data_IF_031337975141
#
_entry.id   IF_031337975141
#
_cell.length_a   1.000
_cell.length_b   1.000
_cell.length_c   1.000
_cell.angle_alpha   90.00
_cell.angle_beta   90.00
_cell.angle_gamma   90.00
#
_symmetry.space_group_name_H-M   'P 1'
#
loop_
_entity.id
_entity.type
_entity.pdbx_description
1 polymer ?
#
# COMPACT_ATOMS: atom_id res chain seq x y z
N UNK A 1 -11.85 -12.91 18.23
CA UNK A 1 -11.40 -11.31 18.26
C UNK A 1 -9.74 -11.12 17.38
N UNK A 2 -8.97 -11.54 17.90
CA UNK A 2 -7.66 -11.08 16.89
C UNK A 2 -7.88 -11.01 15.49
N UNK A 3 -8.33 -11.83 14.68
CA UNK A 3 -8.24 -11.57 13.37
C UNK A 3 -9.11 -10.65 13.22
N UNK A 4 -10.31 -9.73 13.77
CA UNK A 4 -10.97 -9.19 13.36
C UNK A 4 -10.54 -7.77 14.10
N UNK A 5 -9.91 -7.82 15.32
CA UNK A 5 -8.93 -6.57 15.54
C UNK A 5 -7.83 -6.42 14.59
N UNK A 6 -7.16 -6.80 14.22
CA UNK A 6 -6.28 -6.62 13.17
C UNK A 6 -7.28 -6.42 11.65
N UNK A 7 -7.98 -6.39 11.30
CA UNK A 7 -9.21 -6.14 9.73
C UNK A 7 -9.30 -4.83 10.39
N UNK A 8 -9.66 -4.35 11.65
CA UNK A 8 -10.25 -3.08 11.73
C UNK A 8 -9.00 -2.37 11.41
N UNK A 9 -7.74 -2.62 11.99
CA UNK A 9 -6.72 -1.91 11.82
C UNK A 9 -6.33 -1.67 10.41
N UNK A 10 -6.50 -2.71 10.02
CA UNK A 10 -6.32 -1.96 8.13
C UNK A 10 -7.33 -1.64 7.40
N UNK A 11 -8.23 -1.54 7.92
CA UNK A 11 -9.49 -1.10 7.71
C UNK A 11 -9.49 0.46 7.22
N UNK A 12 -9.04 0.75 9.10
CA UNK A 12 -8.52 2.30 9.54
C UNK A 12 -7.78 2.77 8.45
N UNK A 13 -6.78 1.73 8.61
CA UNK A 13 -5.42 2.36 7.71
C UNK A 13 -5.69 2.67 6.39
N UNK A 14 -7.04 1.61 5.84
CA UNK A 14 -7.06 1.99 4.47
C UNK A 14 -7.88 3.38 4.21
N UNK A 15 -8.42 3.34 4.69
CA UNK A 15 -9.51 5.21 5.06
C UNK A 15 -8.25 6.51 5.30
N UNK A 16 -7.05 5.84 6.22
CA UNK A 16 -6.03 6.71 6.13
C UNK A 16 -5.08 7.05 4.71
N UNK A 17 -4.70 6.00 4.18
CA UNK A 17 -4.41 6.19 3.09
C UNK A 17 -4.70 6.92 2.11
N UNK A 18 -6.33 6.85 2.09
CA UNK A 18 -7.08 7.71 0.91
C UNK A 18 -7.54 8.95 1.33
N UNK A 19 -6.95 9.38 2.79
CA UNK A 19 -7.37 10.01 2.92
C UNK A 19 -6.58 11.63 2.34
N UNK A 20 -5.10 11.76 2.61
CA UNK A 20 -4.69 12.71 1.62
C UNK A 20 -5.66 13.39 0.61
N UNK A 21 -5.45 12.33 -0.64
CA UNK A 21 -6.09 13.15 -1.55
C UNK A 21 -7.94 13.73 -1.64
N UNK A 22 -8.34 13.20 -0.31
CA UNK A 22 -9.55 13.42 0.21
C UNK A 22 -9.66 14.95 0.69
N UNK A 23 -8.95 15.26 1.69
CA UNK A 23 -8.52 16.50 2.47
C UNK A 23 -8.12 17.28 1.55
N UNK A 24 -7.11 17.29 0.92
CA UNK A 24 -6.09 18.44 0.60
C UNK A 24 -6.21 19.33 -0.23
N UNK A 25 -7.55 19.04 -0.78
CA UNK A 25 -8.19 20.40 -1.94
C UNK A 25 -8.90 21.70 -1.10
N UNK A 26 -9.36 21.54 0.32
CA UNK A 26 -10.06 21.66 1.13
C UNK A 26 -9.05 22.58 2.40
N UNK A 27 -7.34 21.76 2.92
CA UNK A 27 -7.10 22.18 3.29
C UNK A 27 -6.22 23.10 2.70
N UNK A 28 -5.98 23.51 1.44
CA UNK A 28 -4.85 23.89 0.23
C UNK A 28 -5.95 25.30 -0.10
N UNK A 29 -7.86 25.19 -0.06
CA UNK A 29 -8.57 26.30 -0.22
C UNK A 29 -7.61 27.20 1.21
N UNK A 30 -8.50 26.13 2.09
CA UNK A 30 -8.46 26.81 3.52
C UNK A 30 -6.83 27.72 3.67
N UNK A 31 -5.56 27.21 3.37
CA UNK A 31 -4.43 27.79 3.98
C UNK A 31 -3.62 28.55 2.63
N UNK A 32 -4.20 28.26 1.62
CA UNK A 32 -3.97 28.90 0.47
C UNK A 32 -2.21 28.60 0.40
N UNK A 33 -2.15 27.16 -0.36
CA UNK A 33 -1.16 26.29 -0.35
C UNK A 33 -0.77 26.52 -1.61
N UNK A 34 0.47 26.65 -1.80
CA UNK A 34 0.89 26.46 -3.30
C UNK A 34 1.19 24.92 -3.46
N UNK A 35 1.32 24.53 -4.29
CA UNK A 35 1.34 23.43 -5.69
C UNK A 35 2.85 22.88 -5.18
N UNK A 36 3.93 23.63 -5.00
CA UNK A 36 4.90 22.85 -4.44
C UNK A 36 4.87 22.23 -2.61
N UNK A 37 3.91 23.26 -1.94
CA UNK A 37 3.41 23.31 -0.27
C UNK A 37 2.61 21.68 -0.45
N UNK A 38 1.81 21.57 -1.26
CA UNK A 38 1.00 20.57 -1.50
C UNK A 38 1.79 19.16 -1.35
N UNK A 39 2.51 19.53 -2.65
CA UNK A 39 3.93 17.95 -2.83
C UNK A 39 4.80 17.77 -1.44
N UNK A 40 5.00 18.91 -0.88
CA UNK A 40 5.94 18.87 0.04
C UNK A 40 4.90 17.80 1.10
N UNK A 41 3.94 18.53 1.87
CA UNK A 41 2.86 17.65 2.32
C UNK A 41 2.36 15.99 2.13
N UNK A 42 2.76 16.01 0.83
CA UNK A 42 2.81 14.17 0.69
C UNK A 42 4.13 13.34 0.83
N UNK A 43 5.20 14.37 0.27
CA UNK A 43 6.06 13.94 0.68
C UNK A 43 6.72 13.30 2.46
N UNK A 44 6.37 14.41 3.19
CA UNK A 44 6.12 14.30 4.39
C UNK A 44 5.80 12.71 5.21
N UNK A 45 4.55 12.75 4.35
CA UNK A 45 3.41 11.27 5.05
C UNK A 45 4.57 10.14 4.35
N UNK A 46 4.96 10.38 2.99
CA UNK A 46 5.34 9.26 2.61
C UNK A 46 6.90 8.73 3.23
N UNK A 47 7.62 10.12 3.74
CA UNK A 47 8.62 10.04 4.55
C UNK A 47 8.08 9.11 6.31
N UNK A 48 7.15 9.49 6.77
CA UNK A 48 6.43 8.86 7.54
C UNK A 48 6.86 7.37 7.59
N UNK A 49 6.26 6.84 6.24
CA UNK A 49 5.66 5.44 6.01
C UNK A 49 6.98 4.78 5.90
N UNK A 50 7.75 5.46 5.33
CA UNK A 50 9.51 4.95 4.95
C UNK A 50 10.01 4.49 6.78
N UNK A 51 10.11 5.60 7.23
CA UNK A 51 11.11 5.39 8.31
C UNK A 51 10.10 4.47 9.43
N UNK A 52 9.12 4.83 9.90
CA UNK A 52 8.08 3.54 10.33
C UNK A 52 8.46 2.51 9.72
N UNK A 53 8.33 1.75 8.79
CA UNK A 53 8.45 0.40 8.80
C UNK A 53 9.39 -0.23 8.65
N UNK A 54 10.89 0.80 8.18
CA UNK A 54 11.81 0.64 8.37
C UNK A 54 12.01 0.10 10.10
N UNK A 55 12.02 1.21 11.09
CA UNK A 55 12.07 0.96 12.10
C UNK A 55 11.21 0.04 13.03
N UNK A 56 11.00 0.03 12.69
CA UNK A 56 9.59 -0.85 13.24
C UNK A 56 9.46 -2.18 13.56
N UNK A 57 10.19 -2.83 12.59
CA UNK A 57 10.57 -4.11 12.14
C UNK A 57 10.84 -4.72 13.43
N UNK A 58 12.52 -4.73 13.71
CA UNK A 58 13.57 -5.17 15.03
C UNK A 58 12.38 -4.64 16.62
N UNK A 59 11.59 -3.45 16.58
CA UNK A 59 10.76 -3.16 18.00
C UNK A 59 9.68 -4.72 17.99
N UNK A 60 8.88 -4.56 16.68
CA UNK A 60 7.55 -5.36 16.80
C UNK A 60 8.40 -6.98 16.66
N UNK A 61 9.35 -7.47 17.13
CA UNK A 61 10.02 -8.69 16.65
C UNK A 61 10.81 -9.51 18.03
N UNK A 62 10.80 -7.81 18.89
CA UNK A 62 11.12 -7.71 20.38
C UNK A 62 10.12 -7.54 21.44
N UNK A 63 9.38 -6.76 21.51
CA UNK A 63 8.49 -6.28 22.22
C UNK A 63 6.99 -6.95 21.62
N UNK A 64 6.73 -8.00 20.41
CA UNK A 64 5.62 -8.04 20.11
C UNK A 64 4.71 -7.42 19.26
N UNK A 65 4.00 -7.75 18.25
CA UNK A 65 3.14 -7.09 17.06
C UNK A 65 2.36 -6.48 17.86
N UNK A 66 2.21 -6.99 19.48
CA UNK A 66 0.88 -5.90 19.64
C UNK A 66 1.17 -4.07 19.88
N UNK A 67 2.31 -4.56 20.15
CA UNK A 67 2.92 -2.66 20.74
C UNK A 67 2.75 -2.00 19.41
N UNK A 68 3.72 -2.78 18.13
CA UNK A 68 3.49 -2.04 16.80
C UNK A 68 2.19 -1.27 16.80
N UNK A 69 1.03 -2.11 17.03
CA UNK A 69 0.05 -1.83 16.24
C UNK A 69 -1.08 -0.90 17.30
N UNK A 70 -0.95 -0.90 18.96
CA UNK A 70 -1.28 0.28 19.78
C UNK A 70 -0.42 1.26 19.34
N UNK A 71 0.59 1.55 19.49
CA UNK A 71 1.27 2.38 19.48
C UNK A 71 1.07 3.01 18.07
N UNK A 72 1.15 2.86 16.60
CA UNK A 72 0.40 3.02 15.37
C UNK A 72 -0.78 3.57 15.19
N UNK A 73 -1.52 3.01 16.19
CA UNK A 73 -2.97 3.58 16.16
C UNK A 73 -3.34 4.55 17.23
N UNK A 74 -2.30 5.00 18.04
CA UNK A 74 -2.22 5.83 18.96
C UNK A 74 -1.50 7.08 18.43
N UNK A 75 -0.43 6.74 17.50
CA UNK A 75 -0.01 7.96 16.78
C UNK A 75 -1.13 8.77 15.42
N UNK A 76 -1.80 7.82 14.92
CA UNK A 76 -2.68 8.44 14.21
C UNK A 76 -3.68 8.78 15.04
N UNK A 77 -4.45 8.47 15.50
CA UNK A 77 -5.65 8.86 16.69
C UNK A 77 -5.37 9.96 16.95
N UNK A 78 -4.09 10.39 17.28
CA UNK A 78 -3.47 12.10 17.86
C UNK A 78 -3.80 12.64 16.83
N UNK A 79 -2.82 12.05 15.63
CA UNK A 79 -2.75 13.31 14.56
C UNK A 79 -4.07 13.30 14.30
N UNK A 80 -4.66 12.85 13.87
CA UNK A 80 -6.42 13.00 13.34
C UNK A 80 -7.11 14.15 14.07
N UNK A 81 -6.87 13.87 15.65
CA UNK A 81 -7.48 14.83 16.77
C UNK A 81 -6.70 16.17 16.55
N UNK A 82 -5.80 16.39 16.31
CA UNK A 82 -4.76 17.68 15.70
C UNK A 82 -5.04 18.37 14.93
N UNK A 83 -4.98 17.68 13.74
CA UNK A 83 -5.05 18.24 12.10
C UNK A 83 -5.83 19.15 11.97
N UNK A 84 -7.52 18.97 12.57
CA UNK A 84 -8.10 19.97 12.20
C UNK A 84 -7.97 21.00 12.91
N UNK A 85 -7.12 21.04 13.79
CA UNK A 85 -6.63 22.37 14.62
C UNK A 85 -5.56 22.99 14.36
N UNK A 86 -4.95 22.74 12.73
CA UNK A 86 -3.52 23.21 12.31
C UNK A 86 -3.69 24.72 11.94
N UNK A 87 -2.47 25.62 12.15
CA UNK A 87 -2.51 26.92 11.39
C UNK A 87 -1.87 27.20 10.83
N UNK A 88 -1.16 25.99 10.11
CA UNK A 88 -0.70 26.75 8.52
C UNK A 88 -0.08 24.54 7.94
N UNK A 89 1.02 25.55 7.07
CA UNK A 89 2.00 24.47 5.77
C UNK A 89 2.33 23.48 7.31
N UNK A 90 3.35 23.98 7.93
CA UNK A 90 4.18 22.96 9.14
C UNK A 90 3.45 22.63 9.77
N UNK A 91 2.24 23.07 10.40
CA UNK A 91 1.85 21.85 11.15
C UNK A 91 0.73 21.02 10.89
N UNK A 92 0.30 21.25 9.40
CA UNK A 92 -0.57 20.11 8.66
C UNK A 92 0.74 18.87 8.38
N UNK A 93 1.80 19.72 7.51
CA UNK A 93 3.26 18.86 7.20
C UNK A 93 3.53 17.79 8.20
N UNK A 94 3.43 18.46 9.71
CA UNK A 94 3.85 17.19 10.79
C UNK A 94 2.85 16.51 11.02
N UNK A 95 1.41 17.06 11.32
CA UNK A 95 0.42 15.65 11.21
C UNK A 95 0.02 14.98 10.27
N UNK A 96 0.18 15.51 8.70
CA UNK A 96 0.82 14.16 7.93
C UNK A 96 2.13 12.95 7.88
N UNK A 97 2.85 13.58 8.33
CA UNK A 97 4.23 12.88 8.59
C UNK A 97 4.10 12.13 9.95
N UNK A 98 2.98 12.06 10.94
CA UNK A 98 2.61 11.50 11.79
C UNK A 98 1.37 10.66 11.34
N UNK A 99 0.74 10.90 10.30
CA UNK A 99 -0.17 9.41 9.86
C UNK A 99 0.84 8.77 9.25
N UNK A 100 2.18 8.70 8.25
CA UNK A 100 2.42 7.96 7.83
C UNK A 100 3.17 7.34 8.31
N UNK A 101 3.65 7.68 9.61
CA UNK A 101 4.70 6.67 10.66
C UNK A 101 3.57 5.82 11.40
N UNK A 102 2.48 6.39 11.98
CA UNK A 102 1.53 5.57 12.43
C UNK A 102 1.26 4.31 11.01
N UNK A 103 1.09 4.71 10.36
CA UNK A 103 0.37 3.90 8.93
C UNK A 103 1.71 2.78 8.64
N UNK A 104 2.85 3.31 8.52
CA UNK A 104 3.64 2.49 8.31
C UNK A 104 4.23 1.63 9.37
N UNK A 105 3.76 2.19 10.75
CA UNK A 105 3.81 0.65 11.68
C UNK A 105 2.58 -0.17 11.66
N UNK A 106 1.33 0.72 11.50
CA UNK A 106 0.07 -0.82 11.51
C UNK A 106 0.40 -1.45 10.62
N UNK A 107 1.11 -1.01 9.30
CA UNK A 107 1.17 -1.78 7.74
C UNK A 107 2.14 -3.01 8.18
N UNK A 108 3.07 -2.72 9.00
CA UNK A 108 4.09 -3.39 9.01
C UNK A 108 3.75 -4.72 9.90
N UNK A 109 3.13 -4.06 11.12
CA UNK A 109 3.27 -4.85 12.81
C UNK A 109 1.62 -5.70 12.18
N UNK A 110 0.70 -5.66 11.30
CA UNK A 110 -0.40 -6.17 10.92
C UNK A 110 0.21 -7.29 10.12
N UNK A 111 0.46 -6.94 9.07
CA UNK A 111 0.97 -8.07 7.73
C UNK A 111 1.75 -8.79 8.88
N UNK A 112 2.78 -9.21 9.64
CA UNK A 112 3.94 -10.05 10.35
C UNK A 112 2.52 -10.53 11.64
N UNK A 113 1.91 -9.80 12.15
CA UNK A 113 1.00 -10.51 12.94
C UNK A 113 0.30 -11.74 12.18
N UNK A 114 -0.64 -11.62 11.19
CA UNK A 114 -1.02 -12.38 10.30
C UNK A 114 -0.47 -13.27 9.49
N UNK A 115 0.81 -12.80 9.26
CA UNK A 115 1.42 -14.15 8.99
C UNK A 115 2.17 -14.76 10.01
N UNK A 116 2.06 -14.37 11.17
CA UNK A 116 2.68 -15.70 12.11
C UNK A 116 1.61 -16.18 12.82
N UNK A 117 0.90 -15.80 12.90
CA UNK A 117 -0.65 -16.32 13.46
C UNK A 117 -1.24 -17.46 12.25
N UNK A 118 -0.88 -17.42 11.10
CA UNK A 118 -1.45 -18.71 10.17
C UNK A 118 -0.69 -18.98 9.57
N UNK A 119 0.45 -19.77 9.95
CA UNK A 119 2.04 -19.79 8.92
C UNK A 119 1.15 -21.15 7.78
N UNK A 120 0.11 -22.05 7.92
CA UNK A 120 -0.43 -22.50 6.93
C UNK A 120 -1.07 -22.42 5.74
N UNK A 121 -1.64 -21.01 5.95
CA UNK A 121 -2.60 -19.97 5.21
C UNK A 121 -1.72 -18.77 4.94
N UNK A 122 -0.68 -18.50 5.01
CA UNK A 122 0.16 -17.14 5.00
C UNK A 122 -1.15 -16.07 3.92
N UNK A 123 -0.55 -17.03 2.54
CA UNK A 123 -0.68 -15.94 1.39
C UNK A 123 -2.33 -15.64 1.12
N UNK A 124 -3.23 -16.70 1.75
CA UNK A 124 -4.77 -16.66 1.56
C UNK A 124 -4.91 -15.92 2.71
N UNK A 125 -4.72 -15.66 3.80
CA UNK A 125 -5.02 -14.38 4.76
C UNK A 125 -4.34 -13.19 4.38
N UNK A 126 -3.27 -13.08 4.23
CA UNK A 126 -2.68 -11.78 3.64
C UNK A 126 -3.44 -11.13 2.54
N UNK A 127 -3.74 -11.82 1.54
CA UNK A 127 -4.53 -11.31 0.65
C UNK A 127 -6.02 -10.75 1.17
N UNK A 128 -6.83 -11.42 2.29
CA UNK A 128 -8.05 -10.99 2.57
C UNK A 128 -8.14 -9.87 3.63
N UNK A 129 -7.05 -10.25 4.32
CA UNK A 129 -6.77 -8.50 4.85
C UNK A 129 -6.27 -7.53 4.13
N UNK A 130 -5.31 -7.85 3.31
CA UNK A 130 -5.69 -6.55 2.44
C UNK A 130 -6.95 -6.14 1.41
N UNK A 131 -7.98 -6.91 1.01
CA UNK A 131 -8.76 -6.81 0.92
C UNK A 131 -9.59 -5.51 1.80
N UNK A 132 -9.42 -5.84 3.09
CA UNK A 132 -9.99 -4.62 4.28
C UNK A 132 -9.38 -3.11 3.96
N UNK A 133 -8.16 -2.97 3.57
CA UNK A 133 -7.62 -1.91 3.01
C UNK A 133 -8.19 -1.28 1.85
N UNK A 134 -8.14 -2.40 0.92
CA UNK A 134 -8.96 -1.44 0.11
C UNK A 134 -10.25 -1.12 0.16
N UNK A 135 -10.84 -1.57 0.90
CA UNK A 135 -12.05 -1.63 1.04
C UNK A 135 -12.59 -0.13 1.87
N UNK A 136 -11.34 0.05 2.95
CA UNK A 136 -11.13 1.19 3.53
C UNK A 136 -10.72 2.61 3.08
N UNK A 137 -9.74 2.79 1.66
CA UNK A 137 -9.91 3.46 0.50
C UNK A 137 -10.90 4.06 -0.06
N UNK A 138 -11.43 3.13 -0.24
CA UNK A 138 -13.23 3.19 -0.92
C UNK A 138 -13.68 4.42 -0.08
N UNK A 139 -14.05 3.50 1.37
CA UNK A 139 -14.80 4.09 1.81
C UNK A 139 -14.78 5.34 2.10
N UNK A 140 -13.63 6.38 2.28
CA UNK A 140 -12.75 7.59 2.92
C UNK A 140 -13.35 8.40 1.84
N UNK A 141 -13.41 8.56 0.78
CA UNK A 141 -13.87 9.75 -0.57
C UNK A 141 -15.23 9.50 -0.68
N UNK A 142 -15.58 7.84 -0.48
CA UNK A 142 -17.34 7.96 -0.51
C UNK A 142 -18.12 8.27 0.34
N UNK A 143 -17.91 8.35 2.00
CA UNK A 143 -18.18 8.74 2.85
C UNK A 143 -18.15 10.46 2.99
N UNK A 144 -17.03 10.95 2.87
CA UNK A 144 -16.73 12.35 2.34
C UNK A 144 -17.61 13.01 1.20
N UNK A 145 -18.08 12.29 0.27
CA UNK A 145 -18.63 13.28 -1.22
C UNK A 145 -20.17 13.04 -0.73
N UNK A 146 -20.66 11.57 0.52
CA UNK A 146 -22.17 11.35 -0.16
C UNK A 146 -22.32 11.79 1.57
N UNK A 147 -21.99 11.45 2.46
CA UNK A 147 -22.15 11.58 3.88
C UNK A 147 -22.25 12.89 4.71
N UNK A 148 -21.08 13.51 4.62
CA UNK A 148 -20.30 14.69 5.00
C UNK A 148 -20.46 16.21 3.69
N UNK A 149 -20.66 15.96 2.83
CA UNK A 149 -21.02 17.24 2.11
C UNK A 149 -19.36 17.46 1.96
N UNK A 150 -18.43 16.98 1.95
CA UNK A 150 -16.63 16.87 1.65
C UNK A 150 -16.32 18.00 2.66
N UNK A 151 -17.09 17.85 4.14
CA UNK A 151 -16.44 18.81 5.04
C UNK A 151 -15.35 17.78 5.53
N UNK A 152 -14.07 18.05 5.36
CA UNK A 152 -12.86 17.47 5.96
C UNK A 152 -12.81 17.80 7.12
N UNK A 153 -13.11 18.32 8.18
CA UNK A 153 -12.96 18.46 9.77
C UNK A 153 -13.69 17.10 10.17
N UNK A 154 -14.90 17.31 9.47
CA UNK A 154 -15.76 16.03 9.83
C UNK A 154 -14.98 14.83 9.67
N UNK A 155 -15.07 14.51 8.44
CA UNK A 155 -14.13 13.62 8.31
C UNK A 155 -12.86 12.91 8.94
N UNK A 156 -12.50 14.22 9.35
CA UNK A 156 -10.60 13.80 10.41
C UNK A 156 -11.36 13.14 11.68
N UNK A 157 -12.51 14.14 12.12
CA UNK A 157 -13.12 13.63 13.65
C UNK A 157 -14.02 11.84 13.98
N UNK A 158 -14.29 11.62 12.27
CA UNK A 158 -15.21 10.52 12.06
C UNK A 158 -14.10 9.32 12.09
N UNK A 159 -12.65 9.57 11.42
CA UNK A 159 -12.05 8.71 11.39
C UNK A 159 -10.97 8.42 12.29
N UNK A 160 -11.03 9.30 13.02
CA UNK A 160 -9.85 9.84 14.61
C UNK A 160 -10.70 9.12 15.44
N UNK A 161 -12.29 9.09 15.09
CA UNK A 161 -13.14 8.00 16.07
C UNK A 161 -13.32 6.55 15.83
N UNK A 162 -13.62 6.39 14.53
CA UNK A 162 -13.36 4.86 14.20
C UNK A 162 -11.81 4.43 14.50
N UNK A 163 -10.73 5.38 14.93
CA UNK A 163 -9.40 4.41 15.22
C UNK A 163 -9.10 4.38 16.16
N UNK A 164 -9.57 5.64 17.08
CA UNK A 164 -9.64 5.59 19.15
C UNK A 164 -10.44 3.96 19.28
N UNK A 165 -11.34 4.20 19.04
CA UNK A 165 -12.20 2.78 19.00
C UNK A 165 -11.11 1.52 19.09
N UNK A 166 -10.95 1.73 17.33
CA UNK A 166 -9.92 0.54 17.24
C UNK A 166 -8.17 0.32 17.64
N UNK A 167 -8.19 1.45 18.64
CA UNK A 167 -6.82 1.37 19.12
C UNK A 167 -7.50 1.12 20.86
N UNK A 168 -8.40 1.23 21.09
CA UNK A 168 -8.97 0.64 22.19
C UNK A 168 -9.34 -0.99 22.80
N UNK A 169 -10.29 -1.31 20.87
CA UNK A 169 -10.18 -2.92 21.03
C UNK A 169 -8.69 -3.25 21.18
N UNK A 170 -7.66 -2.83 20.43
CA UNK A 170 -6.31 -3.78 20.53
C UNK A 170 -5.76 -3.71 21.44
N UNK A 171 -6.07 -2.88 22.68
CA UNK A 171 -5.65 -2.35 24.20
C UNK A 171 -5.81 -3.42 24.79
N UNK A 172 -6.98 -4.02 24.62
CA UNK A 172 -8.04 -5.11 25.49
C UNK A 172 -7.83 -6.49 24.81
N UNK A 173 -7.32 -6.78 23.45
CA UNK A 173 -7.32 -7.72 22.72
C UNK A 173 -5.91 -8.53 22.94
N UNK A 174 -5.98 -9.83 23.56
CA UNK A 174 -5.05 -10.56 23.79
C UNK A 174 -4.36 -11.16 22.45
N UNK A 175 -3.12 -10.94 22.24
CA UNK A 175 -2.32 -11.56 20.74
C UNK A 175 -1.09 -12.00 21.34
N UNK A 176 -0.68 -12.93 20.87
CA UNK A 176 0.64 -13.86 20.85
C UNK A 176 1.63 -12.81 20.71
N UNK A 177 2.44 -13.32 21.89
CA UNK A 177 3.96 -12.17 22.46
C UNK A 177 5.14 -12.70 21.20
N UNK A 178 6.05 -11.84 21.67
CA UNK A 178 6.97 -12.45 20.37
C UNK A 178 7.95 -13.22 20.05
N UNK A 179 7.65 -13.65 18.47
CA UNK A 179 8.08 -15.26 18.35
C UNK A 179 9.00 -15.26 18.52
N UNK A 180 9.91 -14.82 18.85
CA UNK A 180 11.58 -14.93 19.22
C UNK A 180 11.84 -14.70 20.70
N UNK A 181 10.87 -15.16 21.64
CA UNK A 181 10.65 -14.36 23.01
C UNK A 181 11.93 -14.92 23.71
N UNK A 182 12.88 -15.61 23.61
CA UNK A 182 13.90 -16.42 24.29
C UNK A 182 14.85 -15.93 23.53
N UNK A 183 15.51 -14.54 23.03
CA UNK A 183 16.45 -14.10 22.57
C UNK A 183 16.87 -13.47 21.12
N UNK A 184 15.58 -12.18 21.20
CA UNK A 184 16.14 -11.42 19.88
C UNK A 184 17.39 -10.86 20.16
N UNK A 185 18.22 -11.45 19.32
CA UNK A 185 19.55 -10.46 19.54
C UNK A 185 19.97 -9.70 17.79
N UNK A 186 20.43 -8.39 18.22
CA UNK A 186 20.38 -7.30 16.84
C UNK A 186 21.31 -8.10 16.30
N UNK A 187 22.27 -8.46 16.71
CA UNK A 187 23.12 -9.45 15.50
C UNK A 187 22.79 -10.45 14.43
N UNK A 188 21.45 -10.66 14.97
CA UNK A 188 20.87 -11.62 14.22
C UNK A 188 19.93 -10.91 12.52
N UNK A 189 19.91 -9.36 12.88
CA UNK A 189 19.65 -8.34 12.43
C UNK A 189 20.63 -8.67 10.51
N UNK A 190 21.72 -9.02 11.15
CA UNK A 190 22.57 -9.18 9.95
C UNK A 190 22.51 -10.11 9.48
N UNK A 191 21.87 -11.18 9.60
CA UNK A 191 21.33 -12.80 8.96
C UNK A 191 20.61 -12.40 7.75
N UNK A 192 19.66 -11.29 7.91
CA UNK A 192 18.81 -11.19 7.51
C UNK A 192 18.94 -10.08 6.26
N UNK A 193 19.65 -9.14 6.76
CA UNK A 193 19.93 -8.32 5.47
C UNK A 193 21.41 -8.99 4.48
N UNK A 194 22.41 -9.83 5.41
CA UNK A 194 22.79 -10.46 4.32
C UNK A 194 21.96 -11.76 3.28
N UNK A 195 21.05 -11.86 3.65
CA UNK A 195 20.53 -12.61 2.36
C UNK A 195 19.94 -12.32 1.07
N UNK A 196 20.02 -13.21 0.19
CA UNK A 196 19.96 -12.52 -1.06
C UNK A 196 18.45 -12.83 -1.58
N UNK A 197 17.72 -12.94 -0.77
CA UNK A 197 15.96 -13.39 -0.71
C UNK A 197 15.36 -12.03 -0.07
N UNK A 198 16.06 -11.27 0.74
CA UNK A 198 15.47 -10.34 0.84
C UNK A 198 15.65 -9.09 0.32
N UNK A 199 16.58 -8.78 -0.75
CA UNK A 199 16.76 -8.20 -1.42
C UNK A 199 15.94 -8.04 -2.89
N UNK A 200 15.94 -9.35 -2.93
CA UNK A 200 15.18 -9.51 -4.44
C UNK A 200 13.56 -9.31 -4.14
N UNK A 201 13.00 -9.80 -3.10
CA UNK A 201 12.22 -9.59 -2.33
C UNK A 201 11.66 -8.17 -2.27
N UNK A 202 12.70 -7.21 -1.85
CA UNK A 202 12.37 -5.83 -1.61
C UNK A 202 12.45 -5.18 -2.92
N UNK A 203 13.19 -5.56 -4.36
CA UNK A 203 13.33 -5.32 -5.55
C UNK A 203 11.88 -5.71 -6.07
N UNK A 204 11.41 -6.47 -5.69
CA UNK A 204 10.19 -7.05 -6.19
C UNK A 204 9.08 -6.39 -6.22
N UNK A 205 9.30 -6.09 -4.61
CA UNK A 205 8.16 -5.07 -3.73
C UNK A 205 8.24 -3.22 -4.41
N UNK A 206 9.09 -3.37 -4.62
CA UNK A 206 9.56 -1.86 -5.42
C UNK A 206 8.67 -1.74 -6.56
N UNK A 207 9.51 -2.27 -7.73
CA UNK A 207 8.72 -2.56 -8.89
C UNK A 207 7.32 -2.90 -8.79
N UNK A 208 6.83 -3.52 -7.95
CA UNK A 208 5.47 -3.55 -8.32
C UNK A 208 4.58 -2.29 -8.05
N UNK A 209 4.91 -1.59 -6.91
CA UNK A 209 4.28 -0.64 -5.99
C UNK A 209 4.64 0.59 -6.81
N UNK A 210 6.00 0.66 -7.46
CA UNK A 210 6.09 1.88 -8.38
C UNK A 210 5.18 1.90 -9.86
N UNK A 211 4.75 0.25 -10.90
CA UNK A 211 3.67 0.24 -11.40
C UNK A 211 2.79 0.20 -11.11
N UNK A 212 2.17 -0.07 -9.40
CA UNK A 212 0.83 0.62 -9.36
C UNK A 212 0.32 1.41 -9.29
N UNK A 213 1.23 2.30 -8.75
CA UNK A 213 1.24 3.89 -8.41
C UNK A 213 1.34 4.48 -9.68
N UNK A 214 2.43 4.17 -10.65
CA UNK A 214 2.30 4.72 -11.56
C UNK A 214 0.68 4.67 -12.71
N UNK A 215 0.27 3.70 -12.46
CA UNK A 215 -1.66 3.50 -12.95
C UNK A 215 -2.27 4.48 -12.19
N UNK A 216 -2.18 4.32 -10.73
CA UNK A 216 -3.27 4.85 -10.09
C UNK A 216 -2.99 7.07 -10.93
N UNK A 217 -1.49 6.96 -10.99
CA UNK A 217 -1.45 8.87 -10.69
C UNK A 217 -1.59 9.09 -12.41
N UNK A 218 -1.19 7.90 -13.17
CA UNK A 218 -1.02 8.70 -14.75
C UNK A 218 -2.42 7.99 -15.73
N UNK A 219 -2.49 7.18 -15.57
CA UNK A 219 -3.32 6.33 -16.81
C UNK A 219 -4.82 7.11 -17.15
N UNK A 220 -5.26 7.98 -15.76
CA UNK A 220 -6.23 8.61 -16.14
C UNK A 220 -6.53 9.88 -17.27
N UNK A 221 -5.07 10.16 -17.10
CA UNK A 221 -4.75 11.38 -18.25
C UNK A 221 -4.13 10.68 -19.42
N UNK A 222 -3.79 9.90 -19.56
CA UNK A 222 -2.92 8.96 -21.12
C UNK A 222 -4.40 8.66 -21.70
N UNK A 223 -5.46 8.03 -20.98
CA UNK A 223 -6.81 7.90 -21.58
C UNK A 223 -7.61 8.51 -22.22
N UNK A 224 -7.70 10.18 -21.72
CA UNK A 224 -8.13 11.36 -21.54
C UNK A 224 -6.92 11.89 -23.36
N UNK A 225 -5.90 11.85 -22.65
CA UNK A 225 -4.80 12.23 -23.91
C UNK A 225 -4.84 11.39 -25.38
N UNK A 226 -5.77 9.88 -25.30
CA UNK A 226 -6.40 9.24 -26.50
C UNK A 226 -7.29 9.47 -26.66
N UNK A 227 -8.23 10.12 -26.56
CA UNK A 227 -9.46 10.35 -26.63
C UNK A 227 -10.69 10.01 -26.03
N UNK A 228 -10.31 9.99 -25.18
CA UNK A 228 -11.61 9.10 -23.88
C UNK A 228 -11.85 9.58 -23.42
N UNK A 229 -13.55 10.19 -23.01
CA UNK A 229 -14.22 11.44 -22.00
C UNK A 229 -13.10 11.83 -20.68
N UNK A 230 -13.16 12.08 -20.25
CA UNK A 230 -12.42 12.55 -18.91
C UNK A 230 -13.44 11.74 -17.69
N UNK A 231 -14.88 11.66 -18.04
CA UNK A 231 -15.73 11.33 -16.98
C UNK A 231 -15.68 9.35 -17.07
N UNK A 232 -15.56 9.01 -18.10
CA UNK A 232 -15.12 7.67 -19.28
C UNK A 232 -13.89 7.39 -18.31
N UNK A 233 -12.77 8.23 -18.61
CA UNK A 233 -11.56 7.61 -18.27
C UNK A 233 -11.29 7.65 -16.29
N UNK A 234 -11.92 8.33 -15.76
CA UNK A 234 -11.87 8.41 -14.15
C UNK A 234 -12.76 7.48 -13.62
N UNK A 235 -13.85 7.31 -14.26
CA UNK A 235 -14.51 6.03 -14.08
C UNK A 235 -13.81 4.17 -14.59
N UNK A 236 -13.11 4.82 -15.11
CA UNK A 236 -11.99 3.24 -15.89
C UNK A 236 -10.95 3.00 -14.75
N UNK A 237 -10.25 4.01 -14.17
CA UNK A 237 -9.48 3.73 -12.91
C UNK A 237 -10.18 3.59 -12.27
N UNK A 238 -11.24 4.22 -11.20
CA UNK A 238 -11.94 4.07 -10.12
C UNK A 238 -13.07 2.62 -10.06
N UNK A 239 -13.49 2.57 -10.76
CA UNK A 239 -14.20 1.62 -10.70
C UNK A 239 -13.70 0.01 -11.78
N UNK A 240 -12.89 0.60 -12.81
CA UNK A 240 -12.32 -0.41 -13.47
C UNK A 240 -11.21 -0.91 -12.72
N UNK A 241 -9.89 -0.56 -12.12
CA UNK A 241 -8.63 -0.83 -11.47
C UNK A 241 -9.01 -0.91 -10.29
N UNK A 242 -9.49 -0.63 -9.61
CA UNK A 242 -9.94 -0.51 -8.02
C UNK A 242 -10.89 -1.96 -7.21
N UNK A 243 -11.79 -2.16 -8.50
CA UNK A 243 -12.25 -3.47 -8.43
C UNK A 243 -11.96 -4.57 -8.90
N UNK A 244 -10.90 -4.27 -10.00
CA UNK A 244 -9.99 -5.14 -10.32
C UNK A 244 -9.38 -5.44 -9.38
N UNK A 245 -8.85 -4.80 -8.34
CA UNK A 245 -7.53 -5.18 -7.30
C UNK A 245 -8.83 -6.12 -6.15
N UNK A 246 -9.67 -5.64 -5.68
CA UNK A 246 -10.77 -6.06 -5.14
C UNK A 246 -11.01 -7.57 -5.09
N UNK A 247 -11.66 -7.71 -6.42
CA UNK A 247 -12.03 -8.89 -6.99
C UNK A 247 -10.77 -10.20 -6.83
N UNK A 248 -9.91 -9.45 -7.71
CA UNK A 248 -8.58 -10.23 -7.75
C UNK A 248 -7.96 -10.83 -6.37
N UNK A 249 -8.07 -10.17 -5.25
CA UNK A 249 -7.77 -10.61 -3.94
C UNK A 249 -8.33 -11.30 -3.16
N UNK A 250 -9.72 -11.55 -3.98
CA UNK A 250 -11.04 -12.69 -3.29
C UNK A 250 -10.33 -14.17 -3.82
N UNK A 251 -10.46 -13.71 -5.41
CA UNK A 251 -9.89 -14.84 -6.37
C UNK A 251 -9.04 -15.51 -5.92
N UNK A 252 -7.54 -14.83 -5.79
CA UNK A 252 -6.36 -15.23 -5.54
C UNK A 252 -6.44 -16.03 -4.16
N UNK A 253 -6.78 -15.49 -3.45
CA UNK A 253 -6.89 -16.43 -2.09
C UNK A 253 -7.52 -17.66 -1.99
N UNK A 254 -7.74 -18.21 -2.69
CA UNK A 254 -8.70 -19.09 -3.16
C UNK A 254 -7.42 -20.28 -3.91
N UNK A 255 -6.60 -19.55 -4.90
CA UNK A 255 -5.44 -19.67 -6.05
C UNK A 255 -4.46 -20.28 -5.13
N UNK A 256 -4.43 -19.64 -3.91
CA UNK A 256 -2.69 -20.04 -3.26
C UNK A 256 -3.59 -20.81 -2.18
N UNK A 257 -4.35 -21.43 -2.23
CA UNK A 257 -4.68 -23.35 -1.07
C UNK A 257 -3.71 -24.12 -2.11
N UNK A 258 -3.91 -24.02 -3.35
CA UNK A 258 -3.57 -24.68 -4.46
C UNK A 258 -2.09 -24.59 -4.76
N UNK A 259 -1.50 -23.34 -5.09
CA UNK A 259 -0.20 -23.29 -5.67
C UNK A 259 0.84 -22.05 -4.58
N UNK A 260 1.94 -22.50 -5.24
CA UNK A 260 2.54 -21.77 -4.14
C UNK A 260 2.93 -20.37 -4.19
N UNK A 261 3.21 -19.50 -3.45
CA UNK A 261 2.98 -18.19 -3.69
C UNK A 261 4.42 -17.71 -4.21
N UNK A 262 5.46 -18.06 -4.77
CA UNK A 262 6.25 -18.06 -5.73
C UNK A 262 5.23 -18.26 -7.05
N UNK A 263 5.17 -19.50 -7.50
CA UNK A 263 4.20 -19.25 -8.64
C UNK A 263 2.93 -18.42 -8.93
N UNK A 264 2.14 -17.52 -7.68
CA UNK A 264 1.09 -17.17 -7.84
C UNK A 264 2.05 -15.56 -8.45
N UNK A 265 2.63 -15.19 -7.83
CA UNK A 265 3.43 -14.03 -8.19
C UNK A 265 4.30 -13.77 -9.49
N UNK A 266 4.72 -15.19 -9.65
CA UNK A 266 4.83 -15.32 -11.27
C UNK A 266 4.53 -15.03 -12.35
N UNK A 267 3.45 -15.71 -12.06
CA UNK A 267 1.46 -15.75 -13.14
C UNK A 267 1.14 -14.29 -12.91
N UNK A 268 1.21 -13.35 -11.45
CA UNK A 268 0.84 -12.39 -11.58
C UNK A 268 1.68 -11.25 -12.64
N UNK A 269 3.20 -11.21 -12.48
CA UNK A 269 4.24 -10.23 -13.02
C UNK A 269 3.82 -10.52 -14.14
N UNK A 270 3.43 -11.69 -14.93
CA UNK A 270 2.93 -12.26 -16.48
C UNK A 270 2.01 -11.65 -16.96
N UNK A 271 1.29 -11.46 -16.49
CA UNK A 271 -0.47 -10.80 -16.39
C UNK A 271 -0.36 -9.39 -16.10
N UNK A 272 0.18 -9.14 -15.55
CA UNK A 272 0.48 -7.25 -15.69
C UNK A 272 1.80 -7.24 -16.57
N UNK A 273 2.58 -7.63 -16.73
CA UNK A 273 3.12 -7.32 -18.46
C UNK A 273 2.25 -7.02 -19.82
N UNK A 274 1.28 -8.29 -19.55
CA UNK A 274 0.49 -8.51 -20.56
C UNK A 274 -0.37 -7.30 -20.53
N UNK A 275 -1.01 -7.22 -19.47
CA UNK A 275 -2.26 -6.11 -19.76
C UNK A 275 -1.97 -5.08 -19.31
N UNK A 276 -0.86 -4.45 -19.06
CA UNK A 276 -0.63 -3.06 -18.79
C UNK A 276 -0.03 -2.91 -20.23
N UNK A 277 0.70 -3.34 -20.83
CA UNK A 277 1.24 -2.86 -22.00
C UNK A 277 0.09 -3.00 -23.16
N UNK A 278 -1.01 -3.92 -23.30
CA UNK A 278 -2.16 -3.47 -24.11
C UNK A 278 -3.33 -2.50 -23.64
N UNK A 279 -2.95 -2.24 -22.23
CA UNK A 279 -3.93 -0.99 -22.07
C UNK A 279 -3.26 0.46 -22.08
N UNK A 280 -2.20 0.25 -22.56
CA UNK A 280 -1.69 1.42 -23.65
C UNK A 280 -1.91 1.56 -24.59
N UNK A 281 -1.84 0.63 -25.04
CA UNK A 281 -2.20 1.04 -26.85
C UNK A 281 -3.50 0.61 -27.42
N UNK A 282 -5.13 0.43 -26.38
CA UNK A 282 -5.83 0.52 -26.80
C UNK A 282 -6.84 2.11 -26.61
N UNK A 283 -7.30 2.42 -27.87
CA UNK A 283 -8.14 3.58 -27.80
C UNK A 283 -9.55 3.50 -27.31
N UNK A 284 -10.31 2.20 -27.20
CA UNK A 284 -11.56 1.96 -27.47
C UNK A 284 -11.80 1.96 -25.59
N UNK A 285 -12.85 2.66 -25.18
CA UNK A 285 -13.16 2.89 -24.14
C UNK A 285 -13.47 1.60 -23.28
N UNK A 286 -14.23 0.50 -23.61
CA UNK A 286 -14.68 -0.44 -23.64
C UNK A 286 -13.43 -1.59 -23.03
N UNK A 287 -12.58 -1.59 -24.21
CA UNK A 287 -11.32 -2.54 -24.30
C UNK A 287 -10.81 -2.12 -23.16
N UNK A 288 -10.52 -0.60 -23.44
CA UNK A 288 -9.59 0.07 -21.86
C UNK A 288 -10.28 -0.46 -20.38
N UNK A 289 -11.63 -0.06 -20.08
CA UNK A 289 -11.73 -0.57 -19.29
C UNK A 289 -11.63 -2.02 -18.84
N UNK A 290 -11.63 -3.11 -19.68
CA UNK A 290 -11.60 -4.87 -19.54
C UNK A 290 -9.94 -4.96 -19.17
N UNK A 291 -9.20 -4.00 -20.06
CA UNK A 291 -8.00 -4.05 -19.45
C UNK A 291 -7.04 -3.86 -18.17
N UNK A 292 -7.80 -3.08 -18.34
CA UNK A 292 -7.77 -2.22 -16.75
C UNK A 292 -8.06 -2.62 -15.65
N UNK A 293 -9.51 -3.51 -15.59
CA UNK A 293 -9.87 -4.44 -14.57
C UNK A 293 -9.19 -5.08 -14.64
N UNK A 294 -8.76 -5.98 -15.83
CA UNK A 294 -7.14 -7.24 -15.86
C UNK A 294 -5.87 -6.74 -15.05
N UNK A 295 -5.72 -5.63 -15.78
CA UNK A 295 -4.28 -5.57 -14.88
C UNK A 295 -4.72 -5.04 -12.99
N UNK A 296 -5.76 -4.53 -12.97
CA UNK A 296 -6.13 -4.23 -11.58
C UNK A 296 -6.04 -5.89 -10.49
N UNK A 297 -6.89 -6.89 -11.44
CA UNK A 297 -6.79 -8.59 -10.97
C UNK A 297 -5.43 -8.77 -10.63
N UNK A 298 -4.79 -8.87 -12.21
CA UNK A 298 -3.24 -8.96 -12.64
C UNK A 298 -1.84 -8.43 -11.02
N UNK A 299 -2.40 -6.91 -10.53
CA UNK A 299 -1.94 -6.45 -9.61
C UNK A 299 -2.40 -6.93 -8.29
N UNK A 300 -3.49 -7.45 -7.71
CA UNK A 300 -4.19 -7.96 -6.43
C UNK A 300 -3.14 -8.68 -6.24
N UNK A 301 -2.44 -9.91 -6.34
CA UNK A 301 -1.95 -10.51 -5.56
C UNK A 301 -0.70 -10.14 -5.24
N UNK A 302 0.32 -9.79 -5.97
CA UNK A 302 1.63 -9.32 -5.37
C UNK A 302 1.70 -8.73 -4.43
N UNK A 303 1.22 -7.72 -3.42
CA UNK A 303 2.06 -6.99 -2.48
C UNK A 303 1.45 -8.07 -1.60
N UNK A 304 0.77 -8.92 -0.96
CA UNK A 304 0.02 -9.53 -0.10
C UNK A 304 1.07 -10.76 -0.08
N UNK A 305 0.78 -11.17 -1.09
CA UNK A 305 1.38 -12.93 -1.30
C UNK A 305 3.25 -12.55 -1.31
N UNK A 306 4.03 -11.90 -2.03
CA UNK A 306 5.24 -11.11 -1.72
C UNK A 306 5.79 -11.36 0.02
N UNK A 307 4.45 -10.61 0.80
CA UNK A 307 4.82 -10.12 2.14
C UNK A 307 4.44 -12.13 2.56
N UNK A 308 3.75 -13.15 1.91
CA UNK A 308 3.80 -14.12 2.57
C UNK A 308 4.95 -14.97 2.45
N UNK A 309 5.46 -14.61 1.17
CA UNK A 309 7.50 -15.43 0.77
C UNK A 309 8.20 -14.66 1.73
N UNK A 310 8.00 -13.29 2.49
CA UNK A 310 8.85 -13.16 3.39
C UNK A 310 8.36 -13.84 4.66
N UNK A 311 6.86 -13.84 5.31
CA UNK A 311 6.95 -14.65 6.17
C UNK A 311 7.18 -15.94 6.16
N UNK A 312 7.06 -17.18 4.84
CA UNK A 312 7.92 -18.16 4.83
C UNK A 312 9.32 -18.04 4.78
N UNK A 313 9.94 -17.37 4.36
CA UNK A 313 11.50 -17.07 4.79
C UNK A 313 12.28 -16.49 5.89
N UNK A 314 11.52 -15.56 6.35
CA UNK A 314 11.81 -15.00 7.71
C UNK A 314 11.68 -15.28 9.35
N UNK A 315 10.90 -16.73 9.33
CA UNK A 315 10.21 -17.05 10.67
C UNK A 315 10.58 -16.37 11.86
N UNK A 316 11.65 -16.07 11.86
CA UNK A 316 12.19 -15.52 13.45
C UNK A 316 12.18 -14.48 13.47
N UNK A 317 11.99 -13.20 12.23
CA UNK A 317 12.68 -12.05 12.38
C UNK A 317 11.33 -11.16 11.13
N UNK A 318 10.20 -12.19 11.49
CA UNK A 318 8.81 -11.47 10.12
C UNK A 318 9.00 -10.25 10.12
N UNK A 319 8.90 -9.73 11.30
CA UNK A 319 8.47 -7.87 11.76
C UNK A 319 9.91 -7.01 10.80
N UNK A 320 11.08 -7.54 10.97
CA UNK A 320 12.43 -6.84 10.66
C UNK A 320 11.72 -7.29 8.53
N UNK A 321 12.21 -8.53 8.63
CA UNK A 321 12.07 -8.32 6.67
C UNK A 321 11.20 -7.99 6.38
N UNK A 322 9.70 -7.76 6.56
CA UNK A 322 8.45 -7.44 6.72
C UNK A 322 8.50 -5.77 6.43
N UNK A 323 9.32 -5.10 7.52
CA UNK A 323 9.49 -3.75 7.31
C UNK A 323 10.54 -3.34 6.09
N UNK A 324 11.56 -4.00 6.11
CA UNK A 324 12.58 -3.78 4.72
C UNK A 324 11.92 -3.86 3.98
N UNK A 325 11.37 -4.61 3.73
CA UNK A 325 10.68 -4.96 2.20
C UNK A 325 9.55 -3.92 1.73
N UNK A 326 8.49 -3.67 2.54
CA UNK A 326 7.70 -3.05 2.93
C UNK A 326 8.06 -1.38 2.31
N UNK A 327 9.20 -0.82 2.73
CA UNK A 327 10.58 0.18 2.61
C UNK A 327 11.08 0.29 1.16
N UNK A 328 11.06 -0.57 1.02
CA UNK A 328 11.15 -0.59 -0.62
C UNK A 328 10.02 -0.32 -1.12
N UNK A 329 9.15 -0.69 -1.00
CA UNK A 329 7.32 -0.49 -1.47
C UNK A 329 7.32 0.75 -1.98
N UNK A 330 7.53 1.33 -0.36
CA UNK A 330 7.52 2.83 -0.19
C UNK A 330 8.42 3.67 -1.11
N UNK A 331 9.44 3.38 -1.28
CA UNK A 331 10.98 4.01 -1.94
C UNK A 331 10.16 4.24 -3.52
N UNK A 332 9.38 2.73 -3.94
CA UNK A 332 9.07 2.69 -5.28
C UNK A 332 7.57 3.62 -5.51
N UNK A 333 6.68 3.60 -4.76
CA UNK A 333 6.05 5.15 -4.78
C UNK A 333 6.23 5.96 -5.40
N UNK A 334 6.83 6.49 -4.43
CA UNK A 334 8.10 7.75 -3.81
C UNK A 334 8.84 8.26 -5.46
N UNK A 335 9.52 7.42 -6.37
CA UNK A 335 10.17 7.67 -7.37
C UNK A 335 9.54 7.63 -8.38
N UNK A 336 8.58 6.37 -8.32
CA UNK A 336 7.96 6.04 -9.73
C UNK A 336 7.08 7.42 -10.08
N UNK A 337 6.17 8.38 -9.66
CA UNK A 337 5.26 9.14 -10.17
C UNK A 337 6.34 10.14 -10.19
N UNK A 338 7.47 10.69 -9.88
CA UNK A 338 8.57 11.61 -10.14
C UNK A 338 9.10 11.18 -11.62
N UNK A 339 9.54 9.93 -11.60
CA UNK A 339 10.27 9.56 -13.01
C UNK A 339 9.08 9.80 -14.24
N UNK A 340 8.22 9.08 -13.49
CA UNK A 340 6.71 9.34 -15.60
C UNK A 340 7.03 10.43 -15.34
N UNK A 341 6.68 11.67 -14.28
CA UNK A 341 6.41 12.98 -14.74
C UNK A 341 7.55 13.64 -15.50
N UNK A 342 8.54 13.52 -14.77
CA UNK A 342 9.78 14.21 -15.45
C UNK A 342 10.36 13.99 -17.13
N UNK A 343 9.53 12.38 -17.19
CA UNK A 343 9.97 11.45 -18.99
C UNK A 343 8.50 12.50 -19.73
N UNK A 344 7.12 12.70 -19.08
CA UNK A 344 6.35 13.03 -19.38
C UNK A 344 6.50 14.43 -19.85
N UNK A 345 6.93 14.92 -19.03
CA UNK A 345 6.83 16.74 -19.22
C UNK A 345 5.86 17.59 -19.71
N UNK A 346 4.53 17.18 -19.21
CA UNK A 346 3.69 17.44 -19.75
C UNK A 346 3.09 17.40 -21.41
N UNK A 347 3.77 16.27 -21.91
CA UNK A 347 3.38 15.81 -23.41
C UNK A 347 2.63 14.73 -23.43
N UNK A 348 1.62 14.73 -23.89
CA UNK A 348 1.02 13.14 -23.97
C UNK A 348 1.33 12.06 -24.64
N UNK A 349 2.49 12.66 -25.84
CA UNK A 349 3.04 11.64 -26.78
C UNK A 349 4.20 10.69 -25.19
N UNK A 350 4.87 12.31 -24.55
CA UNK A 350 6.20 10.81 -24.09
C UNK A 350 5.64 10.83 -22.64
N UNK A 351 4.31 11.10 -22.35
CA UNK A 351 3.27 10.50 -21.25
C UNK A 351 3.10 8.98 -22.02
N UNK A 352 2.51 8.55 -22.99
CA UNK A 352 2.61 7.46 -23.60
C UNK A 352 4.12 6.55 -23.41
N UNK A 353 5.19 6.85 -23.52
CA UNK A 353 6.79 6.31 -23.70
C UNK A 353 6.94 6.03 -21.88
N UNK A 354 6.81 7.12 -21.48
CA UNK A 354 6.88 7.60 -19.59
C UNK A 354 6.58 5.96 -19.28
N UNK A 355 4.89 5.72 -19.35
CA UNK A 355 4.34 4.76 -19.31
C UNK A 355 4.38 3.38 -19.43
N UNK A 356 5.10 3.22 -20.58
CA UNK A 356 6.12 1.81 -20.93
C UNK A 356 7.19 1.28 -19.64
N UNK A 357 7.20 1.83 -19.11
CA UNK A 357 7.49 1.50 -17.78
C UNK A 357 7.28 0.90 -16.89
N UNK A 358 5.77 0.58 -17.09
CA UNK A 358 4.90 -0.28 -16.45
C UNK A 358 5.17 -1.87 -16.66
N UNK A 359 5.02 -2.06 -18.21
CA UNK A 359 5.24 -3.46 -18.22
C UNK A 359 6.92 -3.64 -18.28
N UNK A 360 7.25 -2.87 -18.76
CA UNK A 360 9.06 -2.74 -18.45
C UNK A 360 9.01 -3.62 -16.94
N UNK A 361 8.68 -2.55 -16.08
CA UNK A 361 9.14 -3.11 -14.39
C UNK A 361 8.38 -4.42 -14.39
N UNK A 362 7.09 -4.88 -15.05
CA UNK A 362 6.57 -6.37 -14.54
C UNK A 362 7.34 -7.57 -15.39
N UNK A 363 8.02 -7.25 -16.65
CA UNK A 363 9.02 -8.03 -17.05
C UNK A 363 9.99 -8.67 -16.34
N UNK A 364 11.22 -6.96 -15.90
CA UNK A 364 11.66 -7.22 -14.57
C UNK A 364 11.38 -8.10 -13.24
N UNK A 365 9.86 -7.78 -13.14
CA UNK A 365 9.98 -8.51 -11.93
C UNK A 365 9.42 -10.04 -12.17
N UNK A 366 9.42 -10.93 -13.18
CA UNK A 366 9.64 -11.86 -13.83
C UNK A 366 10.77 -12.42 -13.66
N UNK A 367 11.80 -11.34 -14.27
CA UNK A 367 13.39 -11.97 -14.54
C UNK A 367 13.49 -12.45 -12.53
N UNK A 368 13.34 -11.41 -11.74
CA UNK A 368 13.28 -11.79 -10.08
C UNK A 368 12.51 -12.47 -9.42
N UNK A 369 11.51 -13.18 -10.05
CA UNK A 369 10.77 -14.26 -9.40
C UNK A 369 11.46 -15.16 -9.73
N UNK A 370 11.57 -15.55 -11.20
CA UNK A 370 12.93 -16.64 -11.50
C UNK A 370 13.93 -16.59 -10.80
N UNK A 371 14.83 -15.68 -10.40
CA UNK A 371 15.82 -15.56 -9.34
C UNK A 371 15.30 -16.10 -7.77
N UNK A 372 14.35 -15.46 -7.65
CA UNK A 372 13.86 -16.32 -6.10
C UNK A 372 13.70 -17.77 -6.59
N UNK A 373 13.48 -18.39 -7.68
CA UNK A 373 12.83 -19.97 -7.46
C UNK A 373 13.71 -20.46 -7.37
N UNK A 374 15.53 -20.18 -8.26
CA UNK A 374 16.60 -20.65 -8.16
C UNK A 374 17.21 -21.00 -6.69
N UNK A 375 16.58 -19.95 -5.68
CA UNK A 375 17.59 -19.75 -4.21
C UNK A 375 16.38 -20.44 -3.41
N UNK A 376 15.05 -20.88 -3.90
CA UNK A 376 13.88 -21.35 -2.52
C UNK A 376 14.06 -22.88 -3.40
#
# INVERSE_FOLDING_TARGET
>A
MLILAVILAIFVYGMIAAMLGTILPDLSQRFKFTPQQNGTIALCQAIGLILASISVGPLIDNEGKKVGLVLGLAVITLALFLLPKSSGFSTVAFYLFLLGLGGGIIVTAANALVSDVNPAQRGTTLNLLNLFFGLGGLATPFISANLLSRNSVRLLYLVATLTGITLIIHIFTPMPGPSGAQNFVFSEIGSVVGSPALWLLSLFLFLYVASEVGVWNWLAQHLIAQGIPESKALNILSLGFALGILVGRVGISQVLKSYSALNVTLGAAIAMAITTYFMLKTRDPMIAGILVFLAGMAMAPVFPTTLAIVGDTFTKMTGTAMGIVITFGWIGLAVSSHIIGQIAGGDPKRLKKALLLLPGMAVLMIAVNLALHAIH
#
